data_IF_189486335395
#
_entry.id   IF_189486335395
#
_cell.length_a   1.000
_cell.length_b   1.000
_cell.length_c   1.000
_cell.angle_alpha   90.00
_cell.angle_beta   90.00
_cell.angle_gamma   90.00
#
_symmetry.space_group_name_H-M   'P 1'
#
loop_
_entity.id
_entity.type
_entity.pdbx_description
1 polymer ?
#
# COMPACT_ATOMS: atom_id res chain seq x y z
N UNK A 1 31.83 -11.25 -65.90
CA UNK A 1 30.75 -10.46 -66.22
C UNK A 1 30.28 -10.26 -64.44
N UNK A 2 31.08 -9.29 -63.30
CA UNK A 2 31.48 -7.76 -63.62
C UNK A 2 30.13 -7.37 -62.87
N UNK A 3 30.93 -6.53 -61.73
CA UNK A 3 30.07 -5.06 -61.07
C UNK A 3 29.92 -5.49 -59.84
N UNK A 4 30.23 -4.95 -58.61
CA UNK A 4 29.86 -4.07 -57.14
C UNK A 4 30.21 -2.71 -58.32
N UNK A 5 29.65 -1.89 -58.17
CA UNK A 5 29.37 -1.19 -56.87
C UNK A 5 28.07 -0.13 -56.62
N UNK A 6 27.71 0.30 -55.12
CA UNK A 6 27.31 1.58 -54.88
C UNK A 6 26.08 1.35 -54.38
N UNK A 7 25.86 2.39 -52.76
CA UNK A 7 26.70 3.41 -52.23
C UNK A 7 25.58 3.87 -50.86
N UNK A 8 26.52 3.39 -50.04
CA UNK A 8 26.24 4.59 -48.18
C UNK A 8 25.92 5.83 -48.63
N UNK A 9 24.88 6.46 -48.23
CA UNK A 9 24.85 7.75 -47.60
C UNK A 9 23.67 7.68 -46.19
N UNK A 10 24.45 8.12 -45.31
CA UNK A 10 23.59 8.76 -44.05
C UNK A 10 22.36 9.59 -44.04
N UNK A 11 21.39 9.05 -42.69
CA UNK A 11 21.05 10.01 -42.09
C UNK A 11 19.58 11.13 -42.63
N UNK A 12 19.17 11.64 -41.88
CA UNK A 12 18.39 11.97 -40.87
C UNK A 12 17.22 11.96 -40.44
N UNK A 13 17.28 11.60 -38.83
CA UNK A 13 16.14 11.24 -37.97
C UNK A 13 15.49 13.23 -37.98
N UNK A 14 14.08 12.29 -38.24
CA UNK A 14 12.77 13.05 -37.93
C UNK A 14 11.71 12.39 -37.29
N UNK A 15 11.37 12.94 -35.88
CA UNK A 15 10.48 12.16 -35.10
C UNK A 15 9.78 13.28 -34.97
N UNK A 16 8.13 13.28 -35.45
CA UNK A 16 7.40 14.35 -35.11
C UNK A 16 5.79 13.59 -34.52
N UNK A 17 5.88 14.42 -33.58
CA UNK A 17 4.66 14.41 -32.11
C UNK A 17 3.27 15.12 -33.05
N UNK A 18 2.34 14.55 -32.81
CA UNK A 18 0.76 14.76 -32.15
C UNK A 18 1.14 16.00 -30.86
N UNK A 19 0.68 17.38 -31.27
CA UNK A 19 0.48 18.51 -30.63
C UNK A 19 -1.06 18.96 -30.97
N UNK A 20 -1.87 19.46 -30.17
CA UNK A 20 -3.08 19.85 -29.71
C UNK A 20 -3.02 21.24 -29.92
N UNK A 21 -3.70 21.93 -30.97
CA UNK A 21 -4.20 23.45 -31.02
C UNK A 21 -3.98 24.45 -30.24
N UNK A 22 -3.84 25.59 -29.83
CA UNK A 22 -3.86 26.95 -29.33
C UNK A 22 -4.64 28.14 -30.01
N UNK A 23 -5.53 28.45 -29.38
CA UNK A 23 -5.75 30.15 -30.54
C UNK A 23 -5.51 31.27 -30.16
N UNK A 24 -5.90 32.16 -30.95
CA UNK A 24 -4.87 33.59 -31.02
C UNK A 24 -6.14 34.70 -30.76
N UNK A 25 -5.02 35.85 -30.12
CA UNK A 25 -5.57 37.20 -29.36
C UNK A 25 -6.03 37.99 -30.04
N UNK A 26 -7.30 38.97 -29.81
CA UNK A 26 -7.79 40.23 -30.73
C UNK A 26 -8.04 41.05 -29.67
N UNK A 27 -7.66 42.42 -29.77
CA UNK A 27 -7.10 43.99 -29.29
C UNK A 27 -8.56 44.71 -29.55
N UNK A 28 -8.67 45.84 -29.60
CA UNK A 28 -10.04 46.60 -28.77
C UNK A 28 -10.33 47.32 -29.67
N UNK A 29 -11.17 48.54 -28.95
CA UNK A 29 -11.70 49.55 -29.52
C UNK A 29 -13.55 49.59 -29.62
N UNK A 30 -14.51 50.56 -28.93
CA UNK A 30 -14.16 51.89 -29.15
C UNK A 30 -15.23 52.45 -27.59
N UNK A 31 -15.21 53.72 -27.16
CA UNK A 31 -16.01 54.28 -26.17
C UNK A 31 -17.50 54.77 -26.43
N UNK A 32 -18.12 55.32 -25.59
CA UNK A 32 -18.29 56.56 -25.46
C UNK A 32 -19.83 56.74 -25.23
N UNK A 33 -20.61 57.19 -24.06
CA UNK A 33 -21.75 57.79 -23.86
C UNK A 33 -22.13 58.16 -22.44
N UNK A 34 -22.80 59.39 -22.24
CA UNK A 34 -22.54 60.10 -21.20
C UNK A 34 -24.21 59.72 -20.53
N UNK A 35 -23.88 60.08 -18.67
CA UNK A 35 -25.10 60.91 -17.84
C UNK A 35 -26.01 59.75 -17.41
N UNK A 36 -26.47 59.32 -16.62
CA UNK A 36 -27.65 59.68 -15.92
C UNK A 36 -27.60 58.49 -15.08
N UNK A 37 -27.03 57.85 -13.43
CA UNK A 37 -28.40 57.06 -12.67
C UNK A 37 -27.36 56.52 -11.48
N UNK A 38 -27.77 57.14 -10.39
CA UNK A 38 -27.82 56.52 -9.19
C UNK A 38 -27.23 54.96 -8.81
N UNK A 39 -26.06 54.48 -8.96
CA UNK A 39 -25.74 53.17 -8.85
C UNK A 39 -24.30 52.97 -8.01
N UNK A 40 -24.30 52.05 -6.75
CA UNK A 40 -23.51 51.60 -6.11
C UNK A 40 -21.80 51.61 -6.90
N UNK A 41 -20.86 52.28 -6.77
CA UNK A 41 -19.16 52.29 -7.33
C UNK A 41 -18.90 51.01 -6.32
N UNK A 42 -19.22 49.34 -6.53
CA UNK A 42 -18.77 48.93 -6.64
C UNK A 42 -17.47 48.87 -6.87
N UNK A 43 -16.21 49.08 -6.01
CA UNK A 43 -14.82 49.39 -6.24
C UNK A 43 -14.21 48.16 -7.33
N UNK A 44 -14.16 48.36 -8.44
CA UNK A 44 -13.37 47.44 -9.79
C UNK A 44 -11.73 47.66 -9.50
N UNK A 45 -11.19 46.60 -9.43
CA UNK A 45 -9.87 46.56 -9.69
C UNK A 45 -9.19 46.90 -10.95
N UNK A 46 -9.45 48.16 -11.14
CA UNK A 46 -8.57 48.53 -12.81
C UNK A 46 -7.67 49.07 -13.17
N UNK A 47 -6.53 47.76 -13.92
CA UNK A 47 -5.18 47.32 -13.79
C UNK A 47 -5.33 48.34 -15.47
N UNK A 48 -4.87 49.41 -15.21
CA UNK A 48 -4.77 49.99 -16.40
C UNK A 48 -3.21 49.92 -16.51
N UNK A 49 -3.10 49.15 -17.73
CA UNK A 49 -1.74 49.32 -18.17
C UNK A 49 -1.18 50.76 -19.43
N UNK A 50 -1.05 51.82 -18.99
CA UNK A 50 -1.09 52.84 -19.15
C UNK A 50 1.24 53.37 -18.75
N UNK A 51 1.87 53.35 -19.65
CA UNK A 51 2.88 53.28 -19.47
C UNK A 51 3.19 55.32 -18.91
N UNK A 52 3.37 55.36 -17.98
CA UNK A 52 4.31 56.56 -17.32
C UNK A 52 3.49 57.49 -16.50
N UNK A 53 2.93 56.68 -15.18
CA UNK A 53 2.65 57.95 -13.96
C UNK A 53 2.49 57.01 -12.82
N UNK A 54 4.09 57.08 -12.24
CA UNK A 54 3.53 56.78 -10.67
C UNK A 54 2.59 57.30 -10.02
N UNK A 55 1.77 57.15 -9.56
CA UNK A 55 0.52 57.57 -8.61
C UNK A 55 0.45 57.14 -7.58
N UNK A 56 1.24 57.33 -6.31
CA UNK A 56 0.76 56.70 -4.76
C UNK A 56 -0.29 57.75 -4.45
N UNK A 57 -1.21 56.47 -4.42
CA UNK A 57 -2.55 56.92 -3.36
C UNK A 57 -2.44 57.15 -1.60
N UNK A 58 -2.68 58.11 -1.49
CA UNK A 58 -2.90 58.05 0.10
C UNK A 58 -4.36 58.27 -0.06
N UNK A 59 -4.68 56.81 1.25
CA UNK A 59 -5.90 56.60 1.74
C UNK A 59 -6.20 57.08 3.46
N UNK A 60 -6.80 58.15 3.24
CA UNK A 60 -7.10 58.81 5.09
C UNK A 60 -8.49 58.19 5.17
N UNK A 61 -8.11 57.23 6.76
CA UNK A 61 -9.14 56.44 7.40
C UNK A 61 -9.49 57.05 8.06
N UNK A 62 -11.28 57.39 8.04
CA UNK A 62 -12.35 58.11 9.01
C UNK A 62 -12.39 57.45 9.88
N UNK A 63 -12.49 58.18 11.28
CA UNK A 63 -12.43 57.32 12.43
C UNK A 63 -14.15 57.02 12.98
N UNK A 64 -14.21 56.38 13.16
CA UNK A 64 -16.11 55.77 13.49
C UNK A 64 -15.94 56.48 14.86
N UNK A 65 -17.72 56.36 15.13
CA UNK A 65 -17.63 57.01 16.20
C UNK A 65 -17.60 56.49 17.83
N UNK A 66 -17.44 56.80 18.66
CA UNK A 66 -17.06 56.11 20.04
C UNK A 66 -18.35 55.06 20.55
N UNK A 67 -19.25 55.37 20.74
CA UNK A 67 -20.30 54.66 21.14
C UNK A 67 -20.66 53.31 20.24
N UNK A 68 -20.43 52.71 18.86
CA UNK A 68 -20.49 51.76 18.46
C UNK A 68 -19.32 50.93 18.58
N UNK A 69 -18.48 51.29 18.92
CA UNK A 69 -16.71 50.51 19.27
C UNK A 69 -16.85 50.53 20.71
N UNK A 70 -17.68 51.20 21.90
CA UNK A 70 -17.79 50.56 22.76
C UNK A 70 -18.94 49.15 22.85
N UNK A 71 -20.31 49.41 21.96
CA UNK A 71 -21.24 47.87 21.78
C UNK A 71 -20.56 47.21 21.14
N UNK A 72 -19.84 47.23 19.91
CA UNK A 72 -18.91 45.73 19.71
C UNK A 72 -17.82 45.16 21.05
N UNK A 73 -16.46 46.15 21.63
CA UNK A 73 -15.66 45.81 22.44
C UNK A 73 -16.61 44.93 23.75
N UNK A 74 -17.94 45.35 24.18
CA UNK A 74 -18.63 44.43 25.11
C UNK A 74 -19.32 43.72 24.79
N UNK A 75 -19.77 43.11 23.45
CA UNK A 75 -20.28 42.15 23.03
C UNK A 75 -19.16 40.97 22.83
N UNK A 76 -18.23 41.47 22.11
CA UNK A 76 -16.68 40.86 21.95
C UNK A 76 -16.45 39.89 23.58
N UNK A 77 -16.28 40.82 24.27
CA UNK A 77 -15.84 40.46 26.05
C UNK A 77 -17.12 39.25 26.79
N UNK A 78 -18.02 39.87 26.51
CA UNK A 78 -19.43 38.70 26.94
C UNK A 78 -19.11 37.80 26.31
N UNK A 79 -18.66 37.35 24.69
CA UNK A 79 -18.92 36.27 23.97
C UNK A 79 -17.35 35.70 24.43
N UNK A 80 -16.40 36.37 24.54
CA UNK A 80 -14.84 35.81 24.77
C UNK A 80 -15.23 34.73 26.54
N UNK A 81 -16.36 35.32 27.62
CA UNK A 81 -16.17 34.88 28.48
C UNK A 81 -17.14 34.10 28.76
N UNK A 82 -18.42 33.81 27.97
CA UNK A 82 -19.39 33.23 28.03
C UNK A 82 -19.31 31.81 27.06
N UNK A 83 -18.60 32.29 25.75
CA UNK A 83 -18.57 30.41 25.10
C UNK A 83 -17.24 29.62 25.61
N UNK A 84 -16.19 29.94 26.65
CA UNK A 84 -15.71 28.91 26.99
C UNK A 84 -16.48 28.59 28.21
N UNK A 85 -17.17 29.29 29.35
CA UNK A 85 -17.95 28.77 30.30
C UNK A 85 -19.17 27.64 29.55
N UNK A 86 -19.50 28.20 29.01
CA UNK A 86 -20.74 26.85 28.17
C UNK A 86 -20.06 25.65 27.72
N UNK A 87 -18.75 25.87 26.88
CA UNK A 87 -18.28 24.67 26.54
C UNK A 87 -18.08 23.82 27.35
N UNK A 88 -17.38 24.80 28.63
CA UNK A 88 -16.81 23.77 30.28
C UNK A 88 -18.07 23.11 30.68
N UNK A 89 -19.03 23.68 30.41
CA UNK A 89 -20.49 23.34 31.14
C UNK A 89 -21.08 22.53 30.20
N UNK A 90 -21.07 22.57 29.42
CA UNK A 90 -21.94 21.54 27.64
C UNK A 90 -21.33 20.85 27.83
N UNK A 91 -19.60 20.87 27.20
CA UNK A 91 -19.30 19.38 26.52
C UNK A 91 -19.01 18.40 27.21
N UNK A 92 -19.43 18.27 28.59
CA UNK A 92 -18.92 16.56 29.46
C UNK A 92 -20.22 16.14 29.08
N UNK A 93 -21.39 16.47 28.79
CA UNK A 93 -22.42 15.92 28.77
C UNK A 93 -23.05 15.63 26.88
N UNK A 94 -21.97 16.32 26.47
CA UNK A 94 -22.27 15.76 24.35
C UNK A 94 -22.04 14.44 24.36
N UNK A 95 -22.78 13.93 24.01
CA UNK A 95 -22.35 12.12 23.64
C UNK A 95 -21.42 12.15 22.45
N UNK A 96 -20.50 11.27 22.46
CA UNK A 96 -19.15 10.84 21.45
C UNK A 96 -20.51 10.87 20.30
N UNK A 97 -19.39 11.86 19.12
CA UNK A 97 -20.23 12.11 17.94
C UNK A 97 -20.14 10.21 17.50
N UNK A 98 -19.18 9.51 17.78
CA UNK A 98 -18.80 7.96 17.14
C UNK A 98 -18.40 7.58 18.77
N UNK A 99 -19.17 6.30 18.32
CA UNK A 99 -18.45 5.14 19.53
C UNK A 99 -17.12 4.91 19.07
N UNK A 100 -15.86 4.60 19.58
CA UNK A 100 -15.20 3.29 19.34
C UNK A 100 -15.57 2.18 19.09
N UNK A 101 -14.95 1.75 18.30
CA UNK A 101 -15.26 0.11 17.94
C UNK A 101 -14.69 -0.35 19.15
N UNK A 102 -15.47 -1.48 19.23
CA UNK A 102 -15.29 -1.98 20.79
C UNK A 102 -13.70 -2.79 21.09
N UNK A 103 -13.00 -2.58 20.57
CA UNK A 103 -11.47 -2.87 20.11
C UNK A 103 -10.05 -2.24 20.70
N UNK A 104 -9.94 -1.75 22.06
CA UNK A 104 -9.32 -1.09 22.34
C UNK A 104 -8.32 -1.55 23.51
N UNK A 105 -8.35 -2.91 23.60
CA UNK A 105 -7.81 -3.71 24.72
C UNK A 105 -7.26 -4.83 23.89
N UNK A 106 -6.48 -4.38 23.30
CA UNK A 106 -5.63 -5.48 22.41
C UNK A 106 -4.72 -4.76 21.11
N UNK A 107 -3.89 -4.93 20.58
CA UNK A 107 -3.15 -4.21 19.81
C UNK A 107 -3.10 -4.74 18.58
N UNK A 108 -4.03 -5.60 18.02
CA UNK A 108 -3.95 -6.64 16.68
C UNK A 108 -5.39 -5.76 15.81
N UNK A 109 -4.71 -6.60 14.75
CA UNK A 109 -5.98 -6.27 13.80
C UNK A 109 -7.14 -7.64 13.96
N UNK A 110 -8.40 -6.73 14.76
CA UNK A 110 -9.32 -8.13 14.41
C UNK A 110 -10.12 -8.32 12.91
N UNK A 111 -10.04 -8.79 12.65
CA UNK A 111 -10.84 -9.77 11.77
C UNK A 111 -11.71 -10.77 12.27
N UNK A 112 -13.16 -9.93 11.59
CA UNK A 112 -14.36 -10.74 11.51
C UNK A 112 -13.64 -12.09 11.43
N UNK A 113 -14.72 -13.09 12.33
CA UNK A 113 -14.26 -14.88 12.13
C UNK A 113 -14.57 -14.69 10.72
N UNK A 114 -13.72 -16.01 10.15
CA UNK A 114 -14.17 -16.74 8.94
C UNK A 114 -15.70 -17.38 8.89
N UNK A 115 -16.31 -17.23 8.48
CA UNK A 115 -17.47 -18.41 8.07
C UNK A 115 -17.50 -19.57 7.82
N UNK A 116 -16.43 -19.74 7.30
CA UNK A 116 -15.53 -21.18 7.26
C UNK A 116 -14.70 -22.13 8.51
N UNK A 117 -16.00 -22.96 9.15
CA UNK A 117 -15.31 -23.81 10.23
C UNK A 117 -14.37 -24.89 9.73
N UNK A 118 -13.01 -24.71 10.22
CA UNK A 118 -12.12 -25.29 10.43
C UNK A 118 -11.37 -26.48 11.38
N UNK A 119 -11.77 -27.52 10.96
CA UNK A 119 -11.47 -28.81 12.32
C UNK A 119 -10.02 -29.17 11.98
N UNK A 120 -9.49 -29.02 13.64
CA UNK A 120 -7.63 -29.22 13.06
C UNK A 120 -7.52 -31.16 13.14
N UNK A 121 -7.41 -31.53 12.19
CA UNK A 121 -6.65 -33.22 12.18
C UNK A 121 -5.08 -33.22 11.86
N UNK A 122 -4.45 -34.04 12.97
CA UNK A 122 -3.04 -34.17 13.18
C UNK A 122 -3.07 -35.03 12.01
N UNK A 123 -1.42 -35.10 11.52
CA UNK A 123 -1.19 -35.98 10.19
C UNK A 123 0.35 -36.50 10.96
N UNK A 124 0.29 -37.79 10.62
CA UNK A 124 2.12 -38.12 11.15
C UNK A 124 1.40 -38.66 12.52
N UNK A 125 2.41 -39.61 13.44
CA UNK A 125 2.78 -39.77 14.46
C UNK A 125 2.52 -38.78 15.74
N UNK A 126 2.03 -38.64 16.97
CA UNK A 126 1.81 -38.16 18.02
C UNK A 126 3.06 -38.29 18.63
N UNK A 127 4.40 -38.04 18.52
CA UNK A 127 5.55 -37.86 18.86
C UNK A 127 5.48 -36.36 20.52
N UNK A 128 6.20 -37.40 20.83
CA UNK A 128 6.53 -36.30 22.76
C UNK A 128 7.60 -34.83 22.25
N UNK A 129 8.13 -34.87 20.75
CA UNK A 129 8.81 -33.71 20.17
C UNK A 129 8.03 -32.98 19.12
N UNK A 130 7.59 -32.08 19.00
CA UNK A 130 7.17 -31.31 18.10
C UNK A 130 8.10 -31.08 17.09
N UNK A 131 7.38 -31.68 15.54
CA UNK A 131 8.58 -31.47 14.52
C UNK A 131 8.84 -29.85 14.15
N UNK A 132 10.01 -29.89 13.73
CA UNK A 132 10.37 -28.35 12.31
C UNK A 132 9.98 -28.30 11.33
N UNK A 133 8.82 -28.36 11.03
CA UNK A 133 8.92 -28.48 9.42
C UNK A 133 9.07 -26.90 8.87
N UNK A 134 9.63 -26.98 7.80
CA UNK A 134 10.27 -26.40 6.94
C UNK A 134 9.57 -25.73 5.99
N UNK A 135 9.01 -27.10 5.51
CA UNK A 135 8.40 -26.91 3.50
C UNK A 135 7.59 -28.11 3.97
N UNK A 136 6.16 -27.65 3.53
CA UNK A 136 5.21 -28.94 2.83
C UNK A 136 4.72 -28.67 1.85
N UNK A 137 5.09 -29.36 1.14
CA UNK A 137 4.16 -29.94 -0.78
C UNK A 137 2.62 -30.87 -0.39
N UNK A 138 2.11 -30.64 -1.15
CA UNK A 138 0.62 -30.64 -1.50
C UNK A 138 0.40 -31.72 -2.93
N UNK A 139 0.52 -32.99 -3.13
CA UNK A 139 0.81 -33.35 -4.67
C UNK A 139 0.35 -34.78 -4.48
N UNK A 140 -0.51 -35.24 -5.71
CA UNK A 140 -0.41 -36.74 -5.64
C UNK A 140 0.62 -37.25 -6.22
N UNK A 141 1.09 -38.03 -5.16
CA UNK A 141 3.01 -38.07 -5.59
C UNK A 141 3.06 -39.61 -6.16
N UNK A 142 2.10 -40.69 -5.54
CA UNK A 142 1.71 -42.00 -6.01
C UNK A 142 0.47 -42.59 -7.39
N UNK A 143 0.19 -41.13 -7.44
CA UNK A 143 -0.32 -40.75 -8.80
C UNK A 143 -1.84 -42.14 -8.40
N UNK A 144 -2.50 -42.12 -7.29
CA UNK A 144 -3.53 -43.16 -7.30
C UNK A 144 -4.74 -41.61 -7.02
N UNK A 145 -4.50 -40.25 -7.33
CA UNK A 145 -5.97 -39.86 -7.38
C UNK A 145 -6.25 -39.45 -6.07
N UNK A 146 -5.78 -39.06 -5.11
CA UNK A 146 -5.75 -38.74 -3.76
C UNK A 146 -4.56 -37.60 -3.53
N UNK A 147 -4.79 -37.04 -2.76
CA UNK A 147 -3.54 -35.75 -2.42
C UNK A 147 -3.01 -36.15 -1.44
N UNK A 148 -1.71 -36.00 -1.53
CA UNK A 148 -0.42 -36.24 -0.27
C UNK A 148 0.30 -35.47 -0.14
N UNK A 149 0.80 -35.27 1.49
CA UNK A 149 1.57 -34.21 1.72
C UNK A 149 2.62 -34.39 1.77
N UNK A 150 3.75 -34.01 1.13
CA UNK A 150 5.39 -34.59 1.77
C UNK A 150 5.61 -33.33 2.58
N UNK A 151 6.78 -33.12 3.68
CA UNK A 151 6.95 -32.22 4.69
C UNK A 151 8.77 -32.54 4.82
N UNK A 152 9.18 -31.38 4.75
CA UNK A 152 10.77 -31.20 5.02
C UNK A 152 10.86 -30.79 6.93
N UNK A 153 10.89 -32.34 7.53
CA UNK A 153 11.16 -31.87 8.93
C UNK A 153 12.89 -31.49 8.77
N UNK A 154 12.86 -30.47 9.66
CA UNK A 154 14.43 -29.98 10.17
C UNK A 154 14.86 -30.40 11.09
N UNK A 155 14.32 -30.49 12.23
CA UNK A 155 14.96 -31.47 13.36
C UNK A 155 15.09 -32.33 13.15
N UNK A 156 14.22 -33.19 12.57
CA UNK A 156 14.82 -34.88 12.42
C UNK A 156 15.76 -34.77 11.25
N UNK A 157 15.85 -34.67 10.64
CA UNK A 157 16.84 -34.24 9.17
C UNK A 157 16.46 -35.17 8.35
N UNK A 158 15.12 -35.17 8.04
CA UNK A 158 14.44 -35.99 7.01
C UNK A 158 13.45 -35.13 6.20
N UNK A 159 13.21 -35.98 5.50
CA UNK A 159 11.70 -35.76 4.28
C UNK A 159 11.21 -36.75 4.38
N UNK A 160 9.72 -36.08 4.88
CA UNK A 160 8.44 -37.73 4.95
C UNK A 160 7.47 -37.28 4.17
N UNK A 161 6.75 -38.22 3.55
CA UNK A 161 5.69 -38.56 2.98
C UNK A 161 4.57 -39.25 3.58
N UNK A 162 3.43 -38.34 3.70
CA UNK A 162 2.59 -38.91 4.08
C UNK A 162 1.47 -39.05 3.31
N UNK A 163 1.78 -40.46 2.85
CA UNK A 163 0.55 -40.96 1.75
C UNK A 163 -0.99 -41.10 2.51
N UNK A 164 -1.88 -40.59 1.79
CA UNK A 164 -3.28 -39.91 1.73
C UNK A 164 -3.84 -41.67 1.93
N UNK A 165 -5.09 -42.08 2.23
CA UNK A 165 -5.34 -43.10 1.89
C UNK A 165 -7.34 -42.84 2.54
N UNK A 166 -7.87 -43.61 3.44
CA UNK A 166 -9.18 -42.89 3.28
C UNK A 166 -9.09 -41.47 3.85
N UNK A 167 -10.86 -40.90 3.50
CA UNK A 167 -10.35 -39.44 3.75
C UNK A 167 -9.85 -39.41 5.18
N UNK A 168 -9.06 -38.71 5.63
CA UNK A 168 -8.50 -38.01 7.12
C UNK A 168 -7.17 -39.52 7.91
N UNK A 169 -7.03 -40.18 6.91
CA UNK A 169 -6.47 -41.21 7.47
C UNK A 169 -5.02 -41.26 6.20
N UNK A 170 -3.47 -40.90 7.17
CA UNK A 170 -2.65 -40.94 6.38
C UNK A 170 -1.25 -41.66 7.07
N UNK A 171 -0.71 -42.26 5.79
CA UNK A 171 0.70 -43.59 6.13
C UNK A 171 1.85 -42.54 6.14
N UNK A 172 2.56 -42.40 7.15
CA UNK A 172 3.43 -41.82 6.86
C UNK A 172 4.98 -42.70 6.90
N UNK A 173 5.66 -42.07 5.83
CA UNK A 173 6.94 -43.30 5.34
C UNK A 173 8.04 -42.04 4.69
N UNK A 174 9.07 -42.06 5.22
CA UNK A 174 10.11 -41.73 5.47
C UNK A 174 10.75 -41.89 3.83
N UNK A 175 11.25 -40.74 3.14
CA UNK A 175 11.69 -40.74 1.35
C UNK A 175 13.20 -40.53 2.10
N UNK A 176 13.68 -39.63 2.50
CA UNK A 176 15.37 -39.41 2.80
C UNK A 176 15.66 -39.25 4.16
N UNK A 177 16.85 -39.50 4.92
CA UNK A 177 17.41 -39.58 6.13
C UNK A 177 18.77 -38.88 6.27
N UNK A 178 19.20 -38.19 7.32
CA UNK A 178 20.59 -37.69 7.12
C UNK A 178 20.41 -36.20 6.64
N UNK A 179 19.29 -35.67 6.27
CA UNK A 179 19.28 -34.71 5.63
C UNK A 179 19.60 -33.39 6.82
N UNK A 180 21.07 -32.63 6.69
CA UNK A 180 21.14 -31.46 7.89
C UNK A 180 20.20 -30.10 7.47
N UNK A 181 19.25 -30.04 8.13
CA UNK A 181 17.98 -28.91 7.80
C UNK A 181 17.42 -29.14 6.05
N UNK A 182 16.69 -30.10 5.99
CA UNK A 182 16.08 -29.80 4.45
C UNK A 182 15.24 -28.63 4.75
N UNK A 183 15.24 -27.44 3.94
CA UNK A 183 14.60 -26.94 3.61
C UNK A 183 13.24 -26.45 2.59
N UNK A 184 13.56 -26.89 1.72
CA UNK A 184 12.64 -27.01 0.26
C UNK A 184 12.59 -28.34 -0.18
N UNK A 185 11.61 -28.79 -0.18
CA UNK A 185 11.40 -29.90 -1.70
C UNK A 185 10.40 -29.37 -2.65
N UNK A 186 10.79 -29.94 -4.15
CA UNK A 186 10.48 -30.00 -4.81
C UNK A 186 9.75 -30.90 -5.34
N UNK A 187 8.32 -31.74 -6.14
CA UNK A 187 8.49 -32.89 -6.46
C UNK A 187 8.05 -32.12 -8.22
N UNK A 188 9.14 -33.11 -9.04
CA UNK A 188 8.87 -32.91 -10.51
C UNK A 188 9.38 -34.40 -10.95
N UNK A 189 8.67 -34.59 -11.77
CA UNK A 189 9.39 -35.75 -13.21
C UNK A 189 10.81 -35.39 -13.69
N UNK A 190 12.04 -35.32 -13.51
CA UNK A 190 12.98 -34.94 -13.49
C UNK A 190 13.56 -36.07 -15.13
N UNK A 191 13.15 -37.09 -15.11
CA UNK A 191 13.54 -37.71 -16.17
C UNK A 191 13.10 -38.29 -17.24
N UNK A 192 12.04 -37.58 -17.33
CA UNK A 192 10.53 -38.09 -18.04
C UNK A 192 9.54 -39.50 -18.33
N UNK A 193 10.55 -40.15 -17.30
CA UNK A 193 9.51 -41.86 -17.35
C UNK A 193 7.98 -41.97 -16.83
N UNK A 194 7.79 -40.82 -15.93
CA UNK A 194 6.17 -40.93 -15.29
C UNK A 194 6.16 -41.25 -14.48
N UNK A 195 7.23 -41.10 -13.52
CA UNK A 195 7.54 -41.05 -12.08
C UNK A 195 7.89 -40.16 -11.40
N UNK A 196 7.47 -39.46 -10.39
CA UNK A 196 7.70 -38.22 -9.27
C UNK A 196 8.91 -38.67 -8.60
N UNK A 197 10.09 -37.16 -9.04
CA UNK A 197 11.41 -37.77 -8.66
C UNK A 197 11.03 -36.08 -7.23
N UNK A 198 11.75 -36.29 -6.39
CA UNK A 198 11.99 -35.41 -5.16
C UNK A 198 12.93 -34.71 -5.36
N UNK A 199 13.47 -33.40 -5.61
CA UNK A 199 13.90 -32.47 -5.86
C UNK A 199 14.30 -31.78 -4.03
N UNK A 200 15.62 -31.77 -3.18
CA UNK A 200 15.78 -31.20 -1.70
C UNK A 200 16.70 -30.12 -1.68
N UNK A 201 16.09 -28.83 -0.80
CA UNK A 201 17.56 -28.08 -0.66
C UNK A 201 17.38 -28.18 0.91
N UNK A 202 18.81 -28.55 1.28
CA UNK A 202 19.76 -28.51 2.35
C UNK A 202 20.34 -27.46 2.98
N UNK A 203 19.95 -27.15 4.31
CA UNK A 203 20.80 -25.67 4.67
C UNK A 203 22.27 -26.25 5.46
N UNK A 204 22.09 -27.28 5.45
CA UNK A 204 23.61 -27.70 6.25
C UNK A 204 23.15 -27.17 7.88
N UNK A 205 24.54 -27.13 8.21
CA UNK A 205 24.46 -27.02 9.98
C UNK A 205 23.72 -25.68 10.32
N UNK A 206 22.28 -25.80 10.50
CA UNK A 206 21.18 -24.47 10.81
C UNK A 206 21.90 -23.58 12.06
N UNK A 207 22.37 -25.05 13.38
CA UNK A 207 22.73 -24.79 14.74
C UNK A 207 23.98 -23.97 14.64
N UNK A 208 24.26 -23.06 15.60
CA UNK A 208 25.78 -23.00 16.21
C UNK A 208 26.17 -23.93 16.40
N UNK A 209 27.38 -24.85 16.29
CA UNK A 209 28.32 -25.70 16.54
C UNK A 209 30.09 -25.33 16.76
N UNK A 210 30.64 -26.29 17.30
CA UNK A 210 31.80 -25.61 17.78
C UNK A 210 32.88 -26.87 16.71
N UNK A 211 32.27 -26.93 15.55
CA UNK A 211 33.03 -27.58 14.47
C UNK A 211 34.23 -27.20 14.18
N UNK A 212 35.08 -28.09 14.09
CA UNK A 212 36.73 -27.43 13.43
C UNK A 212 36.51 -26.78 11.95
N UNK A 213 35.80 -25.47 11.52
CA UNK A 213 36.30 -24.75 10.57
C UNK A 213 38.32 -24.40 9.95
N UNK A 214 38.31 -25.74 8.70
CA UNK A 214 39.45 -25.12 8.43
C UNK A 214 40.76 -26.52 8.78
N UNK A 215 41.29 -27.14 8.12
CA UNK A 215 42.20 -27.94 8.69
C UNK A 215 43.44 -27.30 7.92
N UNK A 216 44.51 -26.81 8.25
CA UNK A 216 45.80 -26.26 7.92
C UNK A 216 46.79 -27.06 7.42
#
# INVERSE_FOLDING_TARGET
>A
MTGIPGKAVRGTTTRQVFGWPVSPPVSPDTAGGDLSENRMAMCGIGIGRDSNRTGIIWISAKEEAPIVRFACDFVLLVLAVVIPLAAWVGLPFVPPLKELPLTALGGGSHYLPSPVLFDRRPIGAEDDSRPLIANVQIVDFDRDGLVDVIACDAKRQRVVWHRQGPPGEFAGQTLAEDLPAPAHATVVDLDGDGDSDVLVSVLGDILPNDGVIGRL
#
